data_IF_346093884906
#
_entry.id   IF_346093884906
#
_cell.length_a   1.000
_cell.length_b   1.000
_cell.length_c   1.000
_cell.angle_alpha   90.00
_cell.angle_beta   90.00
_cell.angle_gamma   90.00
#
_symmetry.space_group_name_H-M   'P 1'
#
loop_
_entity.id
_entity.type
_entity.pdbx_description
1 polymer ?
#
# COMPACT_ATOMS: atom_id res chain seq x y z
N UNK A 1 59.25 -21.35 -5.14
CA UNK A 1 57.95 -21.59 -4.18
C UNK A 1 57.14 -21.39 -4.53
N UNK A 2 55.99 -22.51 -5.57
CA UNK A 2 55.51 -22.24 -6.35
C UNK A 2 53.45 -22.10 -5.64
N UNK A 3 53.30 -21.05 -5.04
CA UNK A 3 51.86 -21.06 -4.16
C UNK A 3 51.22 -21.41 -5.93
N UNK A 4 50.14 -22.70 -5.74
CA UNK A 4 48.80 -22.50 -6.18
C UNK A 4 48.24 -22.56 -5.85
N UNK A 5 47.53 -21.65 -5.79
CA UNK A 5 45.94 -21.37 -5.12
C UNK A 5 45.02 -22.08 -6.19
N UNK A 6 44.12 -23.15 -5.78
CA UNK A 6 43.26 -23.98 -5.93
C UNK A 6 42.20 -22.74 -5.58
N UNK A 7 42.01 -22.61 -6.79
CA UNK A 7 40.34 -21.75 -6.71
C UNK A 7 39.37 -23.17 -6.80
N UNK A 8 38.66 -23.30 -5.39
CA UNK A 8 37.84 -24.22 -5.51
C UNK A 8 36.38 -23.43 -6.44
N UNK A 9 35.95 -23.92 -7.20
CA UNK A 9 34.93 -23.84 -8.18
C UNK A 9 33.56 -23.88 -6.91
N UNK A 10 33.56 -23.16 -6.29
CA UNK A 10 31.90 -22.63 -5.31
C UNK A 10 30.83 -22.28 -6.42
N UNK A 11 30.12 -22.73 -6.84
CA UNK A 11 28.73 -22.64 -7.50
C UNK A 11 28.29 -21.31 -6.47
N UNK A 12 27.95 -20.47 -6.95
CA UNK A 12 27.89 -19.04 -6.72
C UNK A 12 26.18 -19.48 -5.76
N UNK A 13 26.13 -19.24 -4.02
CA UNK A 13 25.48 -19.62 -3.47
C UNK A 13 24.35 -18.25 -3.50
N UNK A 14 23.29 -18.81 -4.36
CA UNK A 14 21.84 -17.79 -4.58
C UNK A 14 20.93 -17.55 -3.13
N UNK A 15 20.13 -17.10 -2.47
CA UNK A 15 19.81 -17.06 -1.99
C UNK A 15 18.83 -17.95 -1.74
N UNK A 16 17.93 -17.92 -0.43
CA UNK A 16 16.38 -18.81 -0.65
C UNK A 16 15.32 -18.68 -1.40
N UNK A 17 15.27 -19.19 -2.18
CA UNK A 17 13.69 -18.42 -3.36
C UNK A 17 12.40 -17.64 -2.66
N UNK A 18 12.55 -17.02 -3.08
CA UNK A 18 10.91 -15.87 -2.53
C UNK A 18 9.48 -15.61 -3.69
N UNK A 19 9.19 -16.65 -4.47
CA UNK A 19 8.58 -17.15 -4.96
C UNK A 19 6.86 -16.32 -5.22
N UNK A 20 6.51 -15.12 -5.68
CA UNK A 20 5.30 -14.53 -5.78
C UNK A 20 4.27 -16.08 -5.58
N UNK A 21 3.14 -15.84 -5.10
CA UNK A 21 2.11 -16.50 -5.57
C UNK A 21 1.76 -16.50 -6.74
N UNK A 22 1.69 -17.83 -7.08
CA UNK A 22 0.92 -17.58 -8.69
C UNK A 22 -0.22 -17.19 -8.93
N UNK A 23 -0.41 -16.08 -10.34
CA UNK A 23 -1.63 -15.49 -10.84
C UNK A 23 -1.88 -15.99 -12.25
N UNK A 24 -2.76 -16.33 -12.41
CA UNK A 24 -3.16 -16.65 -13.71
C UNK A 24 -3.18 -15.83 -14.77
N UNK A 25 -4.03 -14.46 -14.12
CA UNK A 25 -4.01 -13.64 -14.80
C UNK A 25 -3.00 -12.76 -15.17
N UNK A 26 -1.58 -12.36 -14.43
CA UNK A 26 -0.98 -12.19 -14.60
C UNK A 26 0.44 -12.88 -15.70
N UNK A 27 0.42 -14.27 -15.37
CA UNK A 27 0.99 -15.03 -16.15
C UNK A 27 0.71 -15.14 -17.47
N UNK A 28 -0.65 -14.94 -17.83
CA UNK A 28 -1.27 -14.67 -19.24
C UNK A 28 -1.23 -13.63 -19.91
N UNK A 29 -0.96 -12.89 -19.24
CA UNK A 29 -0.05 -11.54 -19.97
C UNK A 29 1.47 -11.30 -20.10
N UNK A 30 2.47 -12.59 -19.19
CA UNK A 30 3.94 -12.43 -19.62
C UNK A 30 3.73 -13.67 -20.82
N UNK A 31 2.90 -14.59 -20.88
CA UNK A 31 3.47 -15.29 -21.56
C UNK A 31 3.09 -15.12 -22.90
N UNK A 32 2.20 -13.86 -22.81
CA UNK A 32 2.31 -12.93 -24.10
C UNK A 32 3.30 -11.96 -25.12
N UNK A 33 3.07 -11.10 -25.93
CA UNK A 33 4.27 -10.27 -26.57
C UNK A 33 4.46 -9.16 -26.23
N UNK A 34 2.90 -8.81 -25.20
CA UNK A 34 2.94 -7.67 -24.76
C UNK A 34 3.53 -6.55 -23.77
N UNK A 35 4.15 -7.40 -22.85
CA UNK A 35 5.29 -6.84 -22.23
C UNK A 35 6.79 -6.43 -22.97
N UNK A 36 6.79 -6.93 -24.13
CA UNK A 36 8.33 -6.45 -24.83
C UNK A 36 7.50 -5.45 -25.40
N UNK A 37 6.52 -5.45 -26.48
CA UNK A 37 6.27 -4.54 -26.98
C UNK A 37 5.50 -3.33 -26.32
N UNK A 38 5.33 -3.24 -25.44
CA UNK A 38 5.54 -2.02 -24.06
C UNK A 38 6.80 -1.61 -23.81
N UNK A 39 7.77 -2.64 -23.58
CA UNK A 39 9.17 -2.38 -23.60
C UNK A 39 9.72 -1.13 -24.87
N UNK A 40 9.47 -2.00 -25.82
CA UNK A 40 9.83 -1.40 -27.09
C UNK A 40 9.27 0.26 -26.79
N UNK A 41 7.93 0.47 -27.11
CA UNK A 41 6.95 1.32 -26.80
C UNK A 41 7.06 2.68 -26.50
N UNK A 42 7.15 2.34 -24.53
CA UNK A 42 7.53 3.33 -23.85
C UNK A 42 9.02 3.81 -23.90
N UNK A 43 10.17 2.75 -24.17
CA UNK A 43 11.70 3.08 -24.12
C UNK A 43 12.60 3.14 -22.88
N UNK A 44 11.65 2.65 -21.62
CA UNK A 44 12.16 2.55 -20.76
C UNK A 44 11.46 1.78 -19.54
N UNK A 45 11.62 1.98 -18.26
CA UNK A 45 11.05 0.77 -17.34
C UNK A 45 9.08 1.19 -17.21
N UNK A 46 8.72 0.54 -16.67
CA UNK A 46 7.10 1.00 -16.51
C UNK A 46 6.18 0.29 -15.14
N UNK A 47 4.97 0.39 -15.02
CA UNK A 47 4.25 0.01 -13.93
C UNK A 47 2.99 -0.60 -14.80
N UNK A 48 2.77 -1.84 -14.36
CA UNK A 48 0.90 -2.64 -15.07
C UNK A 48 0.18 -2.43 -13.82
N UNK A 49 -0.69 -2.16 -14.28
CA UNK A 49 -2.10 -2.23 -13.31
C UNK A 49 -3.14 -2.46 -14.10
N UNK A 50 -4.21 -3.35 -13.40
CA UNK A 50 -4.78 -4.40 -13.21
C UNK A 50 -6.43 -3.83 -12.70
N UNK A 51 -6.95 -3.28 -12.87
CA UNK A 51 -8.02 -2.04 -12.26
C UNK A 51 -9.21 -2.87 -11.70
N UNK A 52 -9.47 -4.38 -12.62
CA UNK A 52 -10.42 -5.05 -12.25
C UNK A 52 -10.13 -6.12 -10.78
N UNK A 53 -8.88 -6.11 -10.82
CA UNK A 53 -8.48 -6.38 -9.26
C UNK A 53 -8.21 -5.67 -8.34
N UNK A 54 -7.70 -4.70 -8.64
CA UNK A 54 -9.00 -3.25 -7.46
C UNK A 54 -10.14 -3.44 -7.23
N UNK A 55 -10.87 -3.15 -7.91
CA UNK A 55 -12.52 -3.63 -7.95
C UNK A 55 -12.83 -4.98 -7.41
N UNK A 56 -12.81 -5.97 -7.39
CA UNK A 56 -12.56 -7.57 -6.61
C UNK A 56 -11.98 -7.43 -5.39
N UNK A 57 -11.20 -7.07 -5.17
CA UNK A 57 -10.46 -6.72 -3.91
C UNK A 57 -11.04 -5.92 -2.76
N UNK A 58 -12.16 -4.75 -3.48
CA UNK A 58 -12.78 -3.44 -3.03
C UNK A 58 -13.69 -4.55 -2.60
N UNK A 59 -14.79 -5.20 -3.38
CA UNK A 59 -15.34 -6.33 -3.41
C UNK A 59 -15.81 -6.97 -2.25
N UNK A 60 -14.73 -7.57 -1.89
CA UNK A 60 -14.20 -8.79 -0.80
C UNK A 60 -14.49 -7.84 0.62
N UNK A 61 -14.01 -7.08 0.67
CA UNK A 61 -14.21 -6.16 1.81
C UNK A 61 -15.29 -5.77 1.84
N UNK A 62 -16.20 -5.18 1.07
CA UNK A 62 -17.92 -4.77 0.71
C UNK A 62 -18.51 -6.02 1.19
N UNK A 63 -17.87 -7.53 0.77
CA UNK A 63 -19.29 -8.88 0.92
C UNK A 63 -19.07 -9.10 2.44
N UNK A 64 -17.41 -8.77 3.19
CA UNK A 64 -17.72 -9.02 4.34
C UNK A 64 -18.27 -9.05 5.67
N UNK A 65 -18.47 -7.06 5.14
CA UNK A 65 -19.21 -6.45 5.57
C UNK A 65 -20.85 -6.77 5.64
N UNK A 66 -21.13 -7.01 4.12
CA UNK A 66 -22.66 -7.78 3.96
C UNK A 66 -22.74 -8.92 4.88
N UNK A 67 -21.47 -9.47 4.78
CA UNK A 67 -22.50 -11.49 5.04
C UNK A 67 -21.76 -11.18 7.14
N UNK A 68 -21.81 -10.14 7.21
CA UNK A 68 -21.22 -10.01 8.68
C UNK A 68 -22.50 -8.97 9.48
N UNK A 69 -23.34 -8.78 8.37
CA UNK A 69 -24.55 -7.89 8.83
C UNK A 69 -24.27 -5.97 9.56
N UNK A 70 -23.27 -5.75 8.60
CA UNK A 70 -22.40 -4.47 9.78
C UNK A 70 -22.81 -3.49 8.39
N UNK A 71 -23.37 -2.40 8.76
CA UNK A 71 -23.15 -1.26 7.89
C UNK A 71 -21.86 -0.48 8.25
N UNK A 72 -21.32 -0.44 6.72
CA UNK A 72 -19.78 0.02 6.42
C UNK A 72 -19.34 0.58 5.06
N UNK A 73 -18.32 1.16 5.48
CA UNK A 73 -17.60 1.98 3.93
C UNK A 73 -15.92 1.28 3.95
N UNK A 74 -15.64 0.88 2.79
CA UNK A 74 -14.16 1.17 2.31
C UNK A 74 -13.98 2.24 1.73
N UNK A 75 -12.71 2.40 2.44
CA UNK A 75 -11.73 4.51 1.82
C UNK A 75 -11.01 3.60 1.33
N UNK A 76 -10.90 3.81 -0.02
CA UNK A 76 -9.17 3.25 -0.38
C UNK A 76 -8.28 4.74 0.49
N UNK A 77 -7.38 4.28 0.80
CA UNK A 77 -5.93 5.08 1.31
C UNK A 77 -5.33 5.70 -0.17
N UNK A 78 -5.65 6.37 -0.64
CA UNK A 78 -4.63 7.18 -1.25
C UNK A 78 -3.21 6.96 -1.69
N UNK A 79 -2.76 7.05 -0.48
CA UNK A 79 -0.92 7.42 -0.26
C UNK A 79 -0.57 5.92 -1.02
N UNK A 80 -1.68 4.54 -0.81
CA UNK A 80 -1.06 3.57 -1.03
C UNK A 80 -0.42 3.41 -2.64
N UNK A 81 -0.99 4.35 -3.66
CA UNK A 81 -0.54 4.19 -5.18
C UNK A 81 -1.20 5.43 -5.69
N UNK A 82 -0.41 6.59 -6.12
CA UNK A 82 -0.97 7.77 -6.37
C UNK A 82 -1.88 7.84 -8.37
N UNK A 83 -1.75 6.82 -8.88
CA UNK A 83 -2.57 6.59 -10.00
C UNK A 83 -4.21 7.01 -9.88
N UNK A 84 -3.83 7.41 -11.26
CA UNK A 84 -5.81 8.09 -11.60
C UNK A 84 -6.51 7.22 -11.68
N UNK A 85 -6.36 6.02 -12.32
CA UNK A 85 -7.29 5.09 -12.25
C UNK A 85 -7.91 4.46 -11.20
N UNK A 86 -7.31 4.43 -9.96
CA UNK A 86 -7.75 4.04 -8.79
C UNK A 86 -9.33 4.93 -8.48
N UNK A 87 -9.07 6.48 -8.64
CA UNK A 87 -9.74 7.67 -8.13
C UNK A 87 -11.06 7.10 -9.55
N UNK A 88 -10.36 7.66 -10.03
CA UNK A 88 -11.73 6.84 -11.57
C UNK A 88 -12.72 5.76 -11.25
N UNK A 89 -12.32 4.82 -10.51
CA UNK A 89 -12.86 3.37 -10.20
C UNK A 89 -13.67 3.29 -8.89
N UNK A 90 -13.01 4.43 -7.85
CA UNK A 90 -14.16 4.78 -6.98
C UNK A 90 -15.23 5.89 -7.06
N UNK A 91 -14.80 6.53 -8.40
CA UNK A 91 -15.91 7.53 -8.82
C UNK A 91 -16.75 6.93 -9.01
N UNK A 92 -16.97 5.98 -10.18
CA UNK A 92 -17.88 5.22 -10.92
C UNK A 92 -18.41 4.17 -10.04
N UNK A 93 -17.86 3.35 -8.61
CA UNK A 93 -18.37 2.62 -8.03
C UNK A 93 -18.76 3.10 -6.51
N UNK A 94 -18.72 4.70 -6.46
CA UNK A 94 -19.10 5.20 -5.46
C UNK A 94 -18.34 4.88 -3.92
N UNK A 95 -17.42 4.49 -4.15
CA UNK A 95 -16.43 3.99 -3.18
C UNK A 95 -15.57 5.02 -2.38
N UNK A 96 -15.29 4.95 -1.40
CA UNK A 96 -14.50 6.19 -0.61
C UNK A 96 -13.44 5.99 -0.59
N UNK A 97 -13.00 7.49 -0.36
CA UNK A 97 -11.12 7.45 -0.98
C UNK A 97 -10.87 8.05 1.09
N UNK A 98 -9.45 7.64 1.16
CA UNK A 98 -8.99 8.04 2.58
C UNK A 98 -7.53 9.07 1.91
N UNK A 99 -7.75 10.27 1.79
CA UNK A 99 -6.69 11.56 1.78
C UNK A 99 -5.98 12.35 2.91
N UNK A 100 -4.69 12.54 2.73
CA UNK A 100 -3.81 13.35 3.94
C UNK A 100 -3.03 14.68 3.51
N UNK A 101 -3.61 15.09 1.90
CA UNK A 101 -2.99 16.06 1.87
C UNK A 101 -3.67 17.02 0.61
N UNK A 102 -3.24 17.96 0.42
CA UNK A 102 -4.44 18.67 -0.21
C UNK A 102 -3.99 18.60 -2.07
N UNK A 103 -2.89 17.92 -2.10
CA UNK A 103 -3.07 17.47 -3.49
C UNK A 103 -3.75 16.37 -3.62
N UNK A 104 -3.86 15.47 -2.91
CA UNK A 104 -4.63 13.93 -2.97
C UNK A 104 -6.27 14.32 -3.09
N UNK A 105 -6.56 15.41 -1.94
CA UNK A 105 -7.93 15.78 -2.12
C UNK A 105 -8.18 16.49 -3.52
N UNK A 106 -7.79 16.88 -3.96
CA UNK A 106 -7.77 17.75 -5.39
C UNK A 106 -7.71 16.80 -6.26
N UNK A 107 -7.10 16.00 -6.45
CA UNK A 107 -6.72 15.02 -7.37
C UNK A 107 -7.99 14.13 -7.14
N UNK A 108 -8.61 13.69 -6.03
CA UNK A 108 -10.09 12.96 -5.82
C UNK A 108 -11.01 13.28 -6.69
N UNK A 109 -10.93 14.52 -5.61
CA UNK A 109 -12.64 15.37 -6.38
C UNK A 109 -12.53 16.32 -7.69
N UNK A 110 -11.18 15.80 -8.37
CA UNK A 110 -10.58 16.30 -10.08
C UNK A 110 -11.34 15.09 -10.47
N UNK A 111 -10.91 14.10 -10.31
CA UNK A 111 -11.56 12.67 -11.12
C UNK A 111 -13.12 12.25 -10.77
N UNK A 112 -14.27 12.90 -9.57
CA UNK A 112 -15.33 13.16 -9.84
C UNK A 112 -15.90 11.94 -8.44
N UNK A 113 -14.49 11.90 -7.13
CA UNK A 113 -14.73 11.45 -6.25
C UNK A 113 -15.64 12.66 -5.25
N UNK A 114 -16.41 11.93 -4.90
CA UNK A 114 -17.43 13.31 -4.56
C UNK A 114 -17.29 13.19 -2.83
N UNK A 115 -17.41 14.65 -2.55
CA UNK A 115 -16.50 15.34 -0.71
C UNK A 115 -17.46 14.57 0.25
N UNK A 116 -18.85 14.26 0.18
CA UNK A 116 -19.60 13.03 1.62
C UNK A 116 -18.85 11.52 1.21
N UNK A 117 -18.15 11.29 0.58
CA UNK A 117 -17.47 10.46 0.08
C UNK A 117 -15.80 10.10 0.30
N UNK A 118 -15.43 10.81 1.02
CA UNK A 118 -13.77 11.50 1.17
C UNK A 118 -13.86 11.54 2.87
N UNK A 119 -12.79 11.08 3.36
CA UNK A 119 -12.25 11.15 4.46
C UNK A 119 -11.16 11.56 4.17
N UNK A 120 -10.51 12.90 5.15
CA UNK A 120 -9.32 13.29 5.34
C UNK A 120 -8.67 12.88 6.98
N UNK A 121 -7.60 12.61 6.93
CA UNK A 121 -7.00 12.14 7.78
C UNK A 121 -5.37 12.34 7.69
N UNK A 122 -4.56 12.09 8.75
CA UNK A 122 -3.10 12.87 8.76
C UNK A 122 -3.02 13.57 9.72
N UNK A 123 -1.68 13.85 10.59
CA UNK A 123 -1.37 15.00 11.37
C UNK A 123 -1.94 16.53 10.98
N UNK A 124 -2.49 17.61 12.22
CA UNK A 124 -1.82 18.82 11.72
C UNK A 124 -2.15 19.11 10.33
N UNK A 125 -3.40 19.23 10.10
CA UNK A 125 -3.99 19.64 8.84
C UNK A 125 -3.95 21.13 8.13
N UNK A 126 -3.48 21.05 7.24
CA UNK A 126 -3.26 22.31 6.38
C UNK A 126 -4.60 23.30 6.49
N UNK A 127 -4.67 24.28 6.88
CA UNK A 127 -6.16 25.85 6.86
C UNK A 127 -6.53 25.33 5.28
N UNK A 128 -5.80 25.21 4.18
CA UNK A 128 -6.86 25.14 2.92
C UNK A 128 -6.98 23.79 2.64
N UNK A 129 -6.49 22.80 2.86
CA UNK A 129 -6.86 21.12 3.05
C UNK A 129 -8.16 21.19 3.90
N UNK A 130 -8.11 21.97 5.52
CA UNK A 130 -9.28 22.04 5.89
C UNK A 130 -10.27 22.84 5.27
N UNK A 131 -10.49 23.83 4.90
CA UNK A 131 -10.92 24.72 4.28
C UNK A 131 -11.85 23.90 3.09
N UNK A 132 -11.10 23.09 2.15
CA UNK A 132 -11.99 22.45 0.97
C UNK A 132 -12.45 21.25 1.70
N UNK A 133 -11.79 20.49 2.58
CA UNK A 133 -12.58 19.73 3.36
C UNK A 133 -13.78 19.91 3.74
N UNK A 134 -14.24 20.71 4.49
CA UNK A 134 -15.00 21.36 5.45
C UNK A 134 -16.46 21.91 3.70
N UNK A 135 -15.92 22.61 2.92
CA UNK A 135 -16.51 22.64 1.66
C UNK A 135 -17.11 21.84 0.80
N UNK A 136 -16.41 20.55 1.00
CA UNK A 136 -16.70 19.53 0.22
C UNK A 136 -17.73 18.89 1.12
N UNK A 137 -17.86 18.86 2.51
CA UNK A 137 -18.76 17.90 3.64
C UNK A 137 -17.68 16.58 3.42
N UNK A 138 -16.49 16.54 3.04
CA UNK A 138 -15.58 15.41 3.74
C UNK A 138 -15.55 15.05 4.75
N UNK A 139 -15.64 14.28 5.52
CA UNK A 139 -15.75 13.64 6.94
C UNK A 139 -13.78 13.66 6.97
N UNK A 140 -14.09 14.61 8.66
CA UNK A 140 -12.82 14.81 9.05
C UNK A 140 -11.84 13.85 10.03
N UNK A 141 -11.15 13.43 10.22
CA UNK A 141 -10.44 12.69 11.45
C UNK A 141 -9.23 13.84 11.93
N UNK A 142 -10.07 14.31 13.12
CA UNK A 142 -9.73 15.68 14.27
C UNK A 142 -8.57 14.92 14.75
N UNK A 143 -7.09 14.91 14.68
CA UNK A 143 -5.99 14.40 15.78
C UNK A 143 -5.51 15.08 16.88
N UNK A 144 -5.46 16.65 16.70
CA UNK A 144 -5.42 17.45 18.14
C UNK A 144 -6.46 18.43 18.20
N UNK A 145 -6.42 19.14 19.66
CA UNK A 145 -7.19 20.15 19.85
C UNK A 145 -6.99 21.53 19.27
N UNK A 146 -5.71 22.04 19.04
CA UNK A 146 -5.23 22.81 17.95
C UNK A 146 -5.84 22.17 16.71
N UNK A 147 -5.85 21.71 16.46
CA UNK A 147 -6.92 21.21 15.10
C UNK A 147 -8.11 21.52 14.86
N UNK A 148 -8.41 20.69 15.93
CA UNK A 148 -10.44 21.37 16.30
C UNK A 148 -10.51 22.66 16.30
N UNK A 149 -9.66 23.23 16.76
CA UNK A 149 -10.12 24.49 16.49
C UNK A 149 -9.76 25.36 15.46
N UNK A 150 -9.34 24.96 14.35
CA UNK A 150 -8.83 25.24 12.88
C UNK A 150 -10.26 24.81 12.00
N UNK A 151 -10.80 23.69 12.09
CA UNK A 151 -11.74 23.00 11.72
C UNK A 151 -13.07 23.32 12.24
N UNK A 152 -13.22 24.07 13.74
CA UNK A 152 -14.12 25.17 13.80
C UNK A 152 -14.37 26.37 12.99
N UNK A 153 -12.99 26.77 13.01
CA UNK A 153 -12.90 28.32 12.36
C UNK A 153 -13.23 28.04 11.01
N UNK A 154 -12.51 27.09 10.51
CA UNK A 154 -13.05 26.73 9.19
C UNK A 154 -15.07 26.65 8.66
N UNK A 155 -15.73 26.00 9.65
CA UNK A 155 -16.82 25.76 9.31
C UNK A 155 -17.49 26.74 10.00
N UNK A 156 -17.33 28.18 10.43
CA UNK A 156 -17.94 28.92 10.98
C UNK A 156 -17.73 29.95 9.48
N UNK A 157 -16.43 29.99 8.68
CA UNK A 157 -16.06 30.99 7.29
C UNK A 157 -17.14 30.19 6.49
N UNK A 158 -16.95 29.03 6.49
CA UNK A 158 -17.82 28.38 5.53
C UNK A 158 -19.00 27.90 5.49
N UNK A 159 -19.83 28.68 6.73
CA UNK A 159 -21.74 28.88 7.43
C UNK A 159 -21.89 27.22 7.11
N UNK A 160 -20.98 26.63 7.38
CA UNK A 160 -21.33 24.74 6.76
C UNK A 160 -20.89 24.01 8.29
N UNK A 161 -21.68 23.02 8.61
CA UNK A 161 -20.90 22.40 9.78
C UNK A 161 -19.66 21.37 9.63
N UNK A 162 -18.68 21.58 10.11
CA UNK A 162 -18.16 19.99 9.72
C UNK A 162 -18.40 18.87 10.10
N UNK A 163 -17.86 17.90 9.11
CA UNK A 163 -18.66 16.69 9.85
C UNK A 163 -16.74 15.56 10.29
N UNK A 164 -16.91 15.44 11.54
CA UNK A 164 -15.60 14.79 12.32
C UNK A 164 -15.58 13.58 13.08
N UNK A 165 -14.87 12.80 12.97
CA UNK A 165 -13.81 11.86 14.09
C UNK A 165 -13.26 12.47 14.92
N UNK A 166 -13.11 12.21 15.75
CA UNK A 166 -12.29 12.45 16.97
C UNK A 166 -11.40 11.07 16.94
N UNK A 167 -9.62 11.05 16.51
CA UNK A 167 -8.95 10.45 16.23
C UNK A 167 -8.65 10.03 17.92
N UNK A 168 -8.82 8.67 18.39
CA UNK A 168 -8.34 7.89 19.64
C UNK A 168 -6.73 7.61 19.28
N UNK A 169 -5.75 8.39 20.43
CA UNK A 169 -4.55 7.40 20.63
C UNK A 169 -4.90 6.04 21.51
N UNK A 170 -4.23 5.15 20.42
CA UNK A 170 -4.95 3.48 20.73
C UNK A 170 -3.81 3.22 22.04
N UNK A 171 -4.36 2.54 23.58
CA UNK A 171 -4.20 2.73 24.28
C UNK A 171 -2.32 1.36 23.97
N UNK A 172 -2.97 0.02 23.10
CA UNK A 172 -1.86 -0.52 22.83
C UNK A 172 -0.22 0.29 22.33
N UNK A 173 -0.99 1.48 21.45
CA UNK A 173 0.80 2.36 20.96
C UNK A 173 0.53 3.72 21.71
N UNK A 174 1.11 3.49 23.29
CA UNK A 174 1.04 4.52 23.97
C UNK A 174 2.15 5.80 23.35
N UNK A 175 2.69 5.39 22.54
CA UNK A 175 4.01 6.66 22.00
C UNK A 175 3.55 6.98 20.91
N UNK A 176 2.34 6.38 19.73
CA UNK A 176 2.12 6.88 18.66
C UNK A 176 2.22 8.66 18.87
N UNK A 177 2.70 9.62 18.04
CA UNK A 177 2.50 10.70 17.43
C UNK A 177 1.21 11.27 17.18
N UNK A 178 0.29 10.76 17.05
CA UNK A 178 -1.17 10.30 16.69
C UNK A 178 -2.09 10.30 17.93
N UNK A 179 -3.03 11.06 17.35
CA UNK A 179 -4.10 11.05 18.06
C UNK A 179 -4.92 11.46 19.44
N UNK A 180 -5.74 11.73 20.42
CA UNK A 180 -6.00 12.07 21.56
C UNK A 180 -6.18 11.11 22.30
N UNK A 181 -5.57 11.38 23.50
CA UNK A 181 -5.21 10.92 24.62
C UNK A 181 -6.45 11.08 25.37
N UNK A 182 -6.73 10.24 26.75
CA UNK A 182 -8.04 10.49 27.14
C UNK A 182 -8.09 11.65 27.96
N UNK A 183 -7.46 12.57 28.05
CA UNK A 183 -8.06 13.59 28.74
C UNK A 183 -8.46 14.48 27.63
N UNK A 184 -7.70 14.16 26.97
CA UNK A 184 -7.58 15.36 25.51
C UNK A 184 -9.21 14.99 24.53
N UNK A 185 -9.51 14.09 24.34
CA UNK A 185 -10.48 13.28 23.58
C UNK A 185 -11.76 13.69 24.57
N UNK A 186 -11.83 13.95 25.90
CA UNK A 186 -13.12 14.39 27.12
C UNK A 186 -13.21 16.02 26.45
N UNK A 187 -12.22 16.79 26.70
CA UNK A 187 -11.67 18.17 26.38
C UNK A 187 -12.94 18.67 24.91
N UNK A 188 -12.08 17.79 23.97
CA UNK A 188 -12.64 17.58 22.40
C UNK A 188 -14.02 17.53 22.70
N UNK A 189 -14.90 16.95 23.22
CA UNK A 189 -15.94 16.00 23.09
C UNK A 189 -16.72 17.15 23.81
N UNK A 190 -16.41 18.01 24.91
CA UNK A 190 -16.88 19.02 25.11
C UNK A 190 -16.83 20.28 24.57
N UNK A 191 -16.01 20.57 23.81
CA UNK A 191 -15.62 21.30 22.97
C UNK A 191 -16.84 21.52 21.97
N UNK A 192 -16.75 20.51 21.37
CA UNK A 192 -17.89 19.91 20.30
C UNK A 192 -19.15 20.11 20.76
N UNK A 193 -19.73 19.99 22.01
CA UNK A 193 -20.87 19.83 22.77
C UNK A 193 -21.55 21.74 22.44
N UNK A 194 -20.24 22.45 22.41
CA UNK A 194 -20.16 23.80 23.12
C UNK A 194 -20.25 24.99 21.54
N UNK A 195 -20.07 23.69 20.57
CA UNK A 195 -19.79 24.32 19.18
C UNK A 195 -20.65 23.36 18.19
N UNK A 196 -22.16 23.22 18.45
CA UNK A 196 -22.92 22.37 17.42
C UNK A 196 -23.10 22.89 16.14
N UNK A 197 -23.03 24.24 16.17
CA UNK A 197 -23.24 24.99 15.06
C UNK A 197 -22.51 24.84 14.08
N UNK A 198 -21.34 24.62 14.38
CA UNK A 198 -19.92 24.62 13.58
C UNK A 198 -19.61 23.26 13.56
N UNK A 199 -19.79 21.93 14.43
CA UNK A 199 -19.53 20.48 14.11
C UNK A 199 -20.67 20.00 14.37
N UNK A 200 -20.30 18.19 13.71
CA UNK A 200 -21.00 17.06 13.98
C UNK A 200 -20.14 16.00 14.55
N UNK A 201 -20.28 15.52 15.49
CA UNK A 201 -19.09 14.37 15.62
C UNK A 201 -20.00 13.33 15.32
N UNK A 202 -19.66 12.59 14.16
CA UNK A 202 -19.62 11.28 13.59
C UNK A 202 -19.84 9.95 14.30
N UNK A 203 -18.46 10.20 15.10
CA UNK A 203 -17.78 9.20 15.68
C UNK A 203 -16.20 9.35 16.05
N UNK A 204 -15.82 7.90 16.21
CA UNK A 204 -14.30 7.74 16.26
C UNK A 204 -13.69 7.40 15.49
N UNK A 205 -12.21 7.47 15.35
CA UNK A 205 -11.02 6.75 14.36
C UNK A 205 -9.91 6.24 15.38
N UNK A 206 -9.52 5.89 15.14
CA UNK A 206 -7.81 4.93 15.45
C UNK A 206 -7.45 4.01 14.10
N UNK A 207 -6.06 4.20 13.85
CA UNK A 207 -4.94 3.80 13.70
C UNK A 207 -4.23 2.91 14.23
N UNK A 208 -4.09 1.43 13.86
CA UNK A 208 -2.84 0.50 14.52
C UNK A 208 -1.89 0.32 13.32
N UNK A 209 -0.68 0.68 14.12
CA UNK A 209 0.32 -0.59 13.25
C UNK A 209 0.32 -1.90 13.62
N UNK A 210 0.73 -2.73 12.62
CA UNK A 210 0.82 -4.23 12.96
C UNK A 210 -0.78 -4.80 12.08
N UNK A 211 -0.79 -6.12 12.04
CA UNK A 211 -1.82 -6.75 11.12
C UNK A 211 -2.42 -7.42 12.03
N UNK A 212 -2.55 -7.80 13.63
CA UNK A 212 -3.54 -8.40 14.37
C UNK A 212 -4.78 -8.40 14.18
N UNK A 213 -5.66 -9.24 14.09
CA UNK A 213 -6.69 -8.72 14.40
C UNK A 213 -7.56 -8.47 15.76
N UNK A 214 -7.22 -9.06 16.76
CA UNK A 214 -7.50 -8.97 17.88
C UNK A 214 -7.35 -7.68 18.60
N UNK A 215 -6.49 -7.14 18.47
CA UNK A 215 -6.07 -5.95 18.48
C UNK A 215 -6.69 -4.86 18.38
N UNK A 216 -7.02 -4.92 16.90
CA UNK A 216 -8.09 -4.66 16.14
C UNK A 216 -9.57 -4.16 16.59
N UNK A 217 -9.97 -5.44 16.71
CA UNK A 217 -11.32 -6.09 17.48
C UNK A 217 -11.26 -5.29 18.55
N UNK A 218 -10.52 -5.61 19.80
CA UNK A 218 -10.41 -4.85 20.91
C UNK A 218 -10.10 -3.47 20.98
N UNK A 219 -9.51 -2.89 20.45
CA UNK A 219 -9.56 -1.00 20.11
C UNK A 219 -11.25 -0.55 19.81
N UNK A 220 -11.58 -1.44 18.45
CA UNK A 220 -12.63 -1.20 17.77
C UNK A 220 -13.64 -1.25 18.73
N UNK A 221 -13.44 -2.02 19.61
CA UNK A 221 -14.83 -1.96 20.92
C UNK A 221 -14.81 -0.89 21.83
N UNK A 222 -13.35 -0.16 22.12
CA UNK A 222 -13.35 0.74 22.72
C UNK A 222 -14.14 1.89 22.36
N UNK A 223 -14.13 1.74 20.77
CA UNK A 223 -14.77 2.93 19.82
C UNK A 223 -16.21 2.84 19.73
N UNK A 224 -16.68 1.48 19.87
CA UNK A 224 -18.43 1.64 20.22
C UNK A 224 -18.87 2.00 21.51
N UNK A 225 -17.97 1.38 22.94
CA UNK A 225 -17.89 2.32 23.88
C UNK A 225 -18.23 3.90 24.04
N UNK A 226 -17.48 4.44 23.42
CA UNK A 226 -17.29 5.69 23.19
C UNK A 226 -18.20 6.83 22.01
N UNK A 227 -18.56 5.82 21.28
CA UNK A 227 -19.64 6.20 20.34
C UNK A 227 -21.03 6.31 21.52
N UNK A 228 -21.57 5.34 21.93
CA UNK A 228 -22.81 5.10 22.90
C UNK A 228 -22.72 6.10 23.98
N UNK A 229 -21.29 6.94 24.79
CA UNK A 229 -21.17 7.40 25.74
C UNK A 229 -21.43 9.34 24.87
N UNK A 230 -20.60 9.12 23.64
CA UNK A 230 -20.68 10.15 23.02
C UNK A 230 -22.62 10.74 22.61
N UNK A 231 -23.01 10.08 22.28
CA UNK A 231 -24.33 9.19 21.86
C UNK A 231 -25.43 10.07 23.16
N UNK A 232 -24.60 9.69 24.08
CA UNK A 232 -25.76 10.03 25.93
C UNK A 232 -25.39 11.61 26.27
N UNK A 233 -24.30 12.18 25.77
CA UNK A 233 -23.95 13.77 25.54
C UNK A 233 -24.31 14.50 24.71
N UNK A 234 -25.51 14.09 23.60
CA UNK A 234 -26.06 14.61 22.77
C UNK A 234 -25.29 14.94 21.22
N UNK A 235 -24.51 13.76 21.23
CA UNK A 235 -23.53 13.97 19.64
C UNK A 235 -23.92 12.77 18.59
N UNK A 236 -23.75 13.13 17.58
CA UNK A 236 -24.67 11.84 17.10
C UNK A 236 -23.74 10.30 16.69
N UNK A 237 -22.24 10.21 16.96
CA UNK A 237 -21.30 9.44 17.25
C UNK A 237 -22.01 7.69 16.84
N UNK A 238 -22.24 8.06 15.48
CA UNK A 238 -23.04 6.65 14.32
C UNK A 238 -21.54 5.89 13.96
N UNK A 239 -20.74 6.11 13.60
CA UNK A 239 -19.52 5.30 12.74
C UNK A 239 -18.10 5.25 13.67
N UNK A 240 -17.49 4.87 13.62
CA UNK A 240 -16.11 4.20 13.92
C UNK A 240 -15.14 3.92 12.62
N UNK A 241 -13.69 4.25 12.74
CA UNK A 241 -13.16 4.25 11.06
C UNK A 241 -11.78 3.16 12.19
N UNK A 242 -11.63 2.39 12.10
CA UNK A 242 -10.48 1.46 12.25
C UNK A 242 -9.16 1.25 11.18
N UNK A 243 -8.94 2.33 10.64
CA UNK A 243 -8.20 2.61 9.63
C UNK A 243 -7.96 1.41 8.74
N UNK A 244 -6.53 1.27 7.91
CA UNK A 244 -6.28 0.51 7.48
C UNK A 244 -4.97 -0.93 7.92
N UNK A 245 -4.42 -0.99 7.89
CA UNK A 245 -3.23 -2.22 8.34
C UNK A 245 -4.18 -3.42 7.93
N UNK A 246 -4.57 -3.81 6.95
CA UNK A 246 -4.62 -5.71 6.17
C UNK A 246 -3.35 -5.50 5.47
N UNK A 247 -3.01 -6.67 5.87
CA UNK A 247 -1.96 -7.55 5.47
C UNK A 247 -2.22 -8.30 4.03
N UNK A 248 -1.16 -8.15 3.03
CA UNK A 248 -1.00 -8.88 1.88
C UNK A 248 -0.75 -10.47 1.70
N UNK A 249 -0.37 -11.19 1.83
CA UNK A 249 0.65 -12.35 1.44
C UNK A 249 0.81 -12.40 0.16
N UNK A 250 2.15 -12.38 -0.34
CA UNK A 250 3.11 -12.25 -1.28
C UNK A 250 3.46 -13.46 -1.90
N UNK A 251 3.97 -14.77 -0.22
CA UNK A 251 4.78 -15.97 -0.55
C UNK A 251 4.01 -16.85 0.16
N UNK A 252 4.51 -17.94 0.25
CA UNK A 252 3.40 -18.96 1.03
C UNK A 252 4.87 -19.32 2.13
N UNK A 253 4.34 -19.56 3.68
CA UNK A 253 4.40 -20.08 4.70
C UNK A 253 6.00 -20.56 4.43
N UNK A 254 6.27 -21.73 3.80
CA UNK A 254 7.58 -22.42 3.67
C UNK A 254 8.38 -21.98 3.12
N UNK A 255 8.11 -20.73 2.03
CA UNK A 255 9.54 -20.15 1.58
C UNK A 255 9.74 -19.02 2.48
N UNK A 256 8.76 -18.30 3.09
CA UNK A 256 8.87 -16.83 4.16
C UNK A 256 9.84 -17.79 5.22
N UNK A 257 9.34 -19.16 5.51
CA UNK A 257 10.05 -19.56 6.76
C UNK A 257 11.60 -19.85 6.41
N UNK A 258 12.01 -20.53 5.79
CA UNK A 258 12.88 -21.10 5.08
C UNK A 258 13.94 -19.69 4.98
N UNK A 259 13.36 -18.51 4.34
CA UNK A 259 14.58 -17.52 4.10
C UNK A 259 14.75 -16.97 5.08
N UNK A 260 13.77 -16.74 6.05
CA UNK A 260 14.16 -16.30 7.77
C UNK A 260 15.22 -16.73 8.26
N UNK A 261 14.93 -17.97 8.39
CA UNK A 261 16.08 -19.01 8.61
C UNK A 261 17.38 -19.36 8.39
N UNK A 262 17.36 -19.06 6.55
CA UNK A 262 18.38 -19.03 5.86
C UNK A 262 19.24 -18.10 5.58
N UNK A 263 18.62 -17.13 5.44
CA UNK A 263 19.11 -15.75 4.77
C UNK A 263 20.80 -15.40 5.38
N UNK A 264 21.53 -14.76 5.09
CA UNK A 264 23.14 -14.48 5.90
C UNK A 264 23.51 -13.46 4.31
N UNK A 265 24.72 -12.68 5.39
CA UNK A 265 25.47 -11.79 4.21
C UNK A 265 25.61 -12.57 3.11
N UNK A 266 25.99 -13.75 2.83
CA UNK A 266 26.33 -14.21 1.41
C UNK A 266 25.64 -14.23 0.48
N UNK A 267 24.70 -14.00 0.59
CA UNK A 267 23.08 -14.21 0.06
C UNK A 267 23.38 -12.54 -0.63
N UNK A 268 24.04 -11.28 0.10
CA UNK A 268 23.22 -10.18 -0.66
C UNK A 268 24.73 -9.73 -1.34
N UNK A 269 24.48 -8.86 -2.06
CA UNK A 269 25.67 -7.99 -2.67
C UNK A 269 26.49 -7.23 -1.77
N UNK A 270 27.84 -7.63 -1.85
CA UNK A 270 28.83 -6.98 -1.16
C UNK A 270 28.87 -7.18 0.18
N UNK A 271 28.15 -8.42 0.93
CA UNK A 271 28.30 -8.89 2.15
C UNK A 271 27.44 -8.45 2.97
N UNK A 272 25.73 -7.75 2.49
CA UNK A 272 24.87 -6.51 2.89
C UNK A 272 24.54 -7.61 4.09
N UNK A 273 24.10 -7.34 5.04
CA UNK A 273 23.29 -7.66 6.11
C UNK A 273 22.16 -6.57 5.91
N UNK A 274 20.72 -7.82 6.66
CA UNK A 274 19.68 -7.22 6.63
C UNK A 274 19.04 -7.61 8.05
N UNK A 275 18.53 -7.01 9.10
CA UNK A 275 17.65 -7.56 10.35
C UNK A 275 16.63 -7.76 9.81
N UNK A 276 16.28 -8.94 10.29
CA UNK A 276 14.53 -9.78 9.77
C UNK A 276 13.66 -8.91 10.34
N UNK A 277 13.60 -8.19 11.53
CA UNK A 277 13.05 -7.43 11.89
C UNK A 277 12.40 -6.28 11.23
N UNK A 278 13.14 -5.71 9.99
CA UNK A 278 13.15 -4.43 9.23
C UNK A 278 12.69 -5.37 7.85
N UNK A 279 11.67 -6.52 7.44
CA UNK A 279 11.35 -6.85 6.32
C UNK A 279 10.21 -6.47 6.14
N UNK A 280 9.35 -6.42 5.72
CA UNK A 280 7.99 -6.13 5.39
C UNK A 280 7.80 -7.89 5.48
N UNK A 281 6.30 -8.27 6.50
CA UNK A 281 5.87 -9.57 6.53
C UNK A 281 5.23 -9.91 5.45
N UNK A 282 6.55 -10.76 4.45
CA UNK A 282 5.94 -10.90 3.13
C UNK A 282 4.64 -12.04 2.74
N UNK A 283 5.21 -13.05 4.25
CA UNK A 283 3.58 -14.12 4.54
C UNK A 283 3.06 -13.37 5.35
N UNK A 284 1.53 -13.46 4.87
CA UNK A 284 0.48 -13.80 6.12
C UNK A 284 -0.53 -14.70 6.09
N UNK A 285 -0.47 -15.31 6.90
CA UNK A 285 -1.77 -16.50 6.99
C UNK A 285 -3.29 -15.74 6.91
N UNK A 286 -3.58 -14.86 7.59
CA UNK A 286 -4.39 -13.71 7.33
C UNK A 286 -4.70 -12.46 7.30
N UNK A 287 -4.88 -12.23 5.28
CA UNK A 287 -4.61 -11.21 4.62
C UNK A 287 -5.97 -11.03 3.99
N UNK A 288 -5.84 -9.82 3.62
CA UNK A 288 -6.97 -8.80 2.97
C UNK A 288 -8.06 -8.93 3.42
N UNK A 289 -9.35 -9.08 2.65
CA UNK A 289 -10.85 -9.47 3.55
C UNK A 289 -11.13 -10.48 4.44
N UNK A 290 -9.96 -11.44 4.73
CA UNK A 290 -10.14 -12.67 5.83
C UNK A 290 -9.51 -12.17 6.81
N UNK A 291 -8.84 -10.88 7.11
CA UNK A 291 -8.30 -10.23 8.39
C UNK A 291 -9.52 -9.53 8.31
N UNK A 292 -10.16 -8.93 7.80
CA UNK A 292 -11.79 -8.34 8.20
C UNK A 292 -12.47 -8.98 8.36
N UNK A 293 -12.79 -10.70 8.19
CA UNK A 293 -13.50 -11.40 9.00
C UNK A 293 -13.20 -12.08 9.80
N UNK A 294 -12.09 -12.07 10.46
CA UNK A 294 -11.15 -12.21 11.79
C UNK A 294 -11.31 -11.27 12.91
N UNK A 295 -11.10 -9.81 12.40
CA UNK A 295 -11.73 -8.62 13.16
C UNK A 295 -13.02 -8.41 13.35
N UNK A 296 -13.92 -8.94 12.70
CA UNK A 296 -15.23 -8.95 13.01
C UNK A 296 -16.05 -10.03 13.97
N UNK A 297 -15.64 -10.70 13.48
CA UNK A 297 -15.51 -12.42 14.53
C UNK A 297 -15.11 -12.06 15.90
N UNK A 298 -13.60 -11.39 15.91
CA UNK A 298 -12.95 -11.41 17.65
C UNK A 298 -13.71 -10.52 18.15
N UNK A 299 -14.20 -10.88 19.75
CA UNK A 299 -14.81 -10.41 20.64
C UNK A 299 -16.36 -9.99 20.79
N UNK A 300 -16.63 -10.62 19.46
CA UNK A 300 -17.96 -10.78 19.26
C UNK A 300 -18.50 -8.97 18.51
N UNK A 301 -17.09 -8.93 17.76
CA UNK A 301 -17.22 -7.09 17.39
C UNK A 301 -18.74 -6.95 16.47
N UNK A 302 -18.85 -7.81 15.63
CA UNK A 302 -19.85 -7.31 14.94
C UNK A 302 -21.53 -7.71 15.50
N UNK A 303 -21.43 -8.17 16.81
CA UNK A 303 -23.03 -7.89 17.15
C UNK A 303 -22.63 -6.96 17.96
N UNK A 304 -22.10 -6.38 18.23
CA UNK A 304 -21.78 -5.07 19.08
C UNK A 304 -22.20 -3.49 18.21
N UNK A 305 -21.26 -3.90 16.83
CA UNK A 305 -21.53 -2.80 16.03
C UNK A 305 -22.96 -2.93 15.26
N UNK A 306 -24.08 -3.52 15.56
CA UNK A 306 -24.87 -4.01 14.79
C UNK A 306 -25.92 -3.35 15.94
N UNK A 307 -25.88 -4.57 17.28
CA UNK A 307 -26.79 -3.63 18.43
C UNK A 307 -26.68 -1.90 18.51
N UNK A 308 -25.14 -1.95 18.84
CA UNK A 308 -25.08 -0.19 18.75
C UNK A 308 -25.50 1.05 17.77
N UNK A 309 -25.53 -0.07 16.73
CA UNK A 309 -26.29 0.84 15.43
C UNK A 309 -25.08 1.83 15.20
N UNK A 310 -23.60 1.12 14.94
CA UNK A 310 -22.87 1.60 14.51
C UNK A 310 -22.03 1.17 13.46
N UNK A 311 -21.63 1.94 12.42
CA UNK A 311 -21.18 2.07 11.37
C UNK A 311 -19.60 1.43 11.38
N UNK A 312 -19.29 0.84 10.55
CA UNK A 312 -17.67 0.52 10.29
C UNK A 312 -17.32 0.73 9.06
N UNK A 313 -15.63 2.28 9.09
CA UNK A 313 -15.33 2.55 8.18
C UNK A 313 -13.98 1.91 8.21
N UNK A 314 -13.58 1.59 7.05
CA UNK A 314 -12.25 0.96 6.39
C UNK A 314 -11.06 1.47 6.19
N UNK A 315 -10.09 1.56 5.81
CA UNK A 315 -9.35 2.33 5.32
C UNK A 315 -7.98 1.69 4.61
N UNK A 316 -8.40 1.03 3.86
CA UNK A 316 -7.37 -0.13 3.53
C UNK A 316 -6.40 0.52 2.19
N UNK A 317 -5.31 0.44 2.48
CA UNK A 317 -4.35 0.50 1.01
C UNK A 317 -3.79 -0.55 0.47
N UNK A 318 -2.75 -1.54 0.65
CA UNK A 318 -2.06 -2.17 0.28
C UNK A 318 -3.03 -3.08 -0.07
N UNK A 319 -3.92 -3.53 0.84
CA UNK A 319 -4.96 -4.68 0.32
C UNK A 319 -6.04 -4.60 -0.38
N UNK A 320 -6.28 -3.40 -1.20
CA UNK A 320 -6.92 -2.93 -2.11
C UNK A 320 -6.13 -3.25 -3.17
N UNK A 321 -4.71 -2.98 -3.36
CA UNK A 321 -4.04 -3.01 -4.64
C UNK A 321 -3.08 -4.62 -4.05
N UNK A 322 -3.25 -5.56 -3.72
CA UNK A 322 -2.98 -6.97 -3.93
C UNK A 322 -3.21 -7.32 -5.38
N UNK A 323 -2.37 -7.94 -5.75
CA UNK A 323 -2.21 -8.63 -7.38
C UNK A 323 -2.59 -7.56 -8.66
N UNK A 324 -2.81 -5.70 -8.43
CA UNK A 324 -3.60 -5.02 -9.19
C UNK A 324 -2.32 -4.27 -10.12
N UNK A 325 -0.96 -4.55 -9.91
CA UNK A 325 -0.41 -4.45 -10.85
C UNK A 325 1.15 -4.97 -10.70
N UNK A 326 2.32 -4.99 -11.89
CA UNK A 326 4.03 -5.26 -11.48
C UNK A 326 4.47 -4.09 -12.19
N UNK A 327 5.94 -4.05 -11.69
CA UNK A 327 6.77 -3.40 -12.04
C UNK A 327 7.94 -3.63 -12.89
N UNK A 328 7.71 -3.22 -14.52
CA UNK A 328 9.19 -4.13 -15.07
C UNK A 328 10.08 -3.36 -15.69
N UNK A 329 11.19 -3.44 -15.43
CA UNK A 329 12.19 -3.48 -16.01
C UNK A 329 13.25 -3.88 -17.02
N UNK A 330 13.62 -3.54 -18.28
CA UNK A 330 14.73 -3.74 -19.25
C UNK A 330 16.01 -4.05 -18.85
N UNK A 331 16.70 -5.39 -18.91
CA UNK A 331 17.58 -5.31 -18.96
C UNK A 331 19.01 -4.47 -19.72
N UNK A 332 19.87 -4.10 -19.31
CA UNK A 332 20.94 -2.92 -19.83
C UNK A 332 22.18 -4.06 -19.97
N UNK A 333 22.29 -4.60 -19.30
CA UNK A 333 23.39 -5.23 -18.87
C UNK A 333 23.79 -6.52 -17.87
N UNK A 334 24.75 -6.78 -17.89
CA UNK A 334 24.94 -8.28 -16.71
C UNK A 334 26.66 -8.42 -16.90
N UNK A 335 27.29 -8.05 -15.73
CA UNK A 335 28.56 -8.39 -15.22
C UNK A 335 28.67 -9.27 -14.65
N UNK A 336 29.86 -10.33 -14.53
CA UNK A 336 30.67 -11.06 -13.26
C UNK A 336 31.19 -10.65 -12.56
N UNK A 337 31.02 -10.70 -10.80
CA UNK A 337 31.57 -10.66 -9.85
C UNK A 337 31.64 -11.38 -8.78
N UNK A 338 33.04 -12.21 -8.79
CA UNK A 338 33.06 -12.74 -7.48
C UNK A 338 31.91 -14.13 -7.21
N UNK A 339 31.86 -14.86 -8.17
CA UNK A 339 31.21 -15.86 -8.65
C UNK A 339 29.82 -15.42 -8.77
N UNK A 340 29.15 -14.29 -8.47
CA UNK A 340 27.33 -14.01 -9.21
C UNK A 340 27.45 -13.05 -10.29
N UNK A 341 26.08 -12.55 -11.04
CA UNK A 341 25.45 -11.36 -11.43
C UNK A 341 25.46 -10.32 -11.17
N UNK A 342 25.98 -9.47 -11.55
CA UNK A 342 24.96 -7.86 -11.20
C UNK A 342 24.58 -7.38 -12.68
N UNK A 343 22.93 -7.51 -12.69
CA UNK A 343 22.62 -7.72 -13.84
C UNK A 343 22.20 -5.93 -13.42
N UNK A 344 22.06 -5.26 -14.82
CA UNK A 344 21.64 -3.34 -14.69
C UNK A 344 20.68 -3.31 -15.32
N UNK A 345 19.65 -2.74 -14.65
CA UNK A 345 18.37 -2.39 -15.45
C UNK A 345 18.25 -1.06 -15.63
N UNK A 346 17.41 -0.68 -16.82
CA UNK A 346 16.89 0.86 -17.14
C UNK A 346 16.29 1.31 -16.19
N UNK A 347 15.64 1.05 -15.03
CA UNK A 347 14.85 2.24 -13.83
C UNK A 347 15.99 2.14 -12.62
N UNK A 348 15.50 2.22 -11.29
CA UNK A 348 16.15 2.63 -10.38
C UNK A 348 15.51 1.72 -9.13
N UNK A 349 15.72 1.66 -7.98
CA UNK A 349 15.33 1.50 -6.72
C UNK A 349 14.36 2.37 -6.31
N UNK A 350 14.58 3.92 -6.67
CA UNK A 350 13.21 4.56 -6.06
C UNK A 350 11.88 4.23 -6.63
N UNK A 351 12.05 3.46 -8.33
CA UNK A 351 11.10 2.87 -8.39
C UNK A 351 10.13 1.59 -8.16
N UNK A 352 10.83 0.93 -7.15
CA UNK A 352 10.53 -0.10 -6.67
C UNK A 352 11.07 -0.02 -5.12
N UNK A 353 10.51 0.56 -4.22
CA UNK A 353 11.02 0.49 -2.73
C UNK A 353 10.23 -0.39 -1.75
N UNK A 354 10.43 -0.37 -0.25
CA UNK A 354 9.94 -0.33 0.72
C UNK A 354 10.07 0.30 1.81
N UNK A 355 9.42 1.45 1.21
CA UNK A 355 9.22 2.94 2.05
C UNK A 355 9.73 2.91 3.82
N UNK A 356 8.92 1.51 3.96
CA UNK A 356 9.08 1.66 5.41
C UNK A 356 10.23 0.87 6.05
N UNK A 357 10.94 -0.14 5.76
CA UNK A 357 11.43 -1.01 5.59
C UNK A 357 12.96 -0.70 5.20
N UNK A 358 14.23 -0.72 5.92
CA UNK A 358 15.57 -0.60 5.02
C UNK A 358 15.67 -2.03 4.80
N UNK A 359 15.05 -1.78 4.00
CA UNK A 359 15.15 -3.40 2.97
C UNK A 359 14.58 -3.42 1.46
N UNK A 360 14.70 -4.23 0.84
CA UNK A 360 14.48 -4.73 -0.50
C UNK A 360 12.69 -5.19 -0.62
N UNK A 361 11.97 -4.87 -1.94
CA UNK A 361 11.05 -6.01 -1.84
C UNK A 361 11.24 -7.53 -2.16
N UNK A 362 11.13 -7.86 -1.51
CA UNK A 362 11.97 -9.55 -1.50
C UNK A 362 11.35 -10.26 -2.20
N UNK A 363 9.81 -10.36 -2.99
CA UNK A 363 9.56 -11.62 -3.74
C UNK A 363 10.03 -11.27 -5.16
N UNK A 364 10.67 -12.56 -5.31
CA UNK A 364 11.33 -12.94 -6.48
C UNK A 364 10.95 -12.50 -8.21
N UNK A 365 11.22 -11.40 -8.73
CA UNK A 365 11.11 -10.93 -10.07
C UNK A 365 11.23 -12.24 -10.94
N UNK A 366 10.54 -12.18 -11.94
CA UNK A 366 10.24 -13.26 -13.15
C UNK A 366 11.15 -12.56 -14.28
N UNK A 367 11.73 -13.24 -14.96
CA UNK A 367 12.86 -13.05 -16.18
C UNK A 367 12.01 -13.71 -17.27
N UNK A 368 11.61 -12.45 -18.39
CA UNK A 368 10.74 -13.15 -19.43
C UNK A 368 12.15 -12.73 -20.65
N UNK A 369 12.81 -13.98 -21.24
CA UNK A 369 13.55 -14.00 -22.04
C UNK A 369 13.26 -12.82 -23.18
N UNK A 370 14.08 -12.22 -24.23
CA UNK A 370 13.87 -11.93 -25.39
C UNK A 370 14.34 -13.14 -26.57
N UNK A 371 14.59 -13.78 -26.02
CA UNK A 371 14.70 -14.77 -26.78
C UNK A 371 14.68 -16.24 -26.43
N UNK A 372 15.26 -17.30 -27.20
CA UNK A 372 15.36 -19.14 -26.13
C UNK A 372 16.38 -18.70 -25.50
N UNK A 373 15.70 -19.08 -24.27
CA UNK A 373 16.84 -19.15 -22.91
C UNK A 373 17.54 -20.54 -23.13
N UNK A 374 19.12 -20.21 -23.00
CA UNK A 374 20.01 -21.30 -22.93
C UNK A 374 21.13 -20.98 -21.79
N UNK A 375 21.28 -22.22 -21.04
CA UNK A 375 22.13 -22.22 -20.24
C UNK A 375 22.03 -22.48 -18.42
N UNK A 376 22.35 -22.44 -17.61
CA UNK A 376 22.19 -23.06 -16.73
C UNK A 376 21.58 -21.65 -15.62
N UNK A 377 20.93 -22.41 -14.43
CA UNK A 377 20.64 -21.41 -13.40
C UNK A 377 21.63 -20.31 -13.02
N UNK A 378 21.22 -19.49 -12.82
CA UNK A 378 21.90 -18.21 -12.83
C UNK A 378 21.61 -17.32 -11.67
N UNK A 379 22.78 -16.90 -10.92
CA UNK A 379 22.45 -16.47 -9.09
C UNK A 379 23.40 -14.71 -9.60
N UNK A 380 22.36 -13.65 -9.38
CA UNK A 380 22.30 -12.69 -9.30
C UNK A 380 21.38 -11.24 -8.85
N UNK A 381 22.42 -10.28 -8.32
CA UNK A 381 21.67 -8.97 -7.35
C UNK A 381 21.13 -8.14 -9.10
N UNK A 382 20.75 -7.23 -8.89
CA UNK A 382 19.81 -6.19 -9.64
C UNK A 382 20.24 -4.88 -8.88
N UNK A 383 21.06 -4.22 -9.86
CA UNK A 383 21.09 -2.86 -9.84
C UNK A 383 20.89 -2.05 -10.70
N UNK A 384 20.28 -0.95 -10.28
CA UNK A 384 19.72 0.31 -11.11
C UNK A 384 20.65 1.07 -11.96
N UNK A 385 19.56 1.99 -12.24
CA UNK A 385 20.74 2.79 -13.76
C UNK A 385 21.56 3.94 -13.21
N UNK A 386 21.04 4.42 -12.08
CA UNK A 386 21.79 5.65 -11.67
C UNK A 386 23.29 5.70 -11.07
N UNK A 387 24.17 6.23 -10.69
CA UNK A 387 25.73 5.88 -10.14
C UNK A 387 25.68 5.79 -9.18
N UNK A 388 24.52 5.65 -8.28
CA UNK A 388 24.48 5.37 -6.65
C UNK A 388 24.96 3.46 -6.28
N UNK A 389 26.50 3.54 -5.84
CA UNK A 389 26.37 2.62 -4.93
C UNK A 389 25.39 1.53 -4.55
N UNK A 390 24.54 2.25 -3.83
CA UNK A 390 23.13 1.52 -2.99
C UNK A 390 21.71 1.78 -3.64
N UNK A 391 21.96 2.27 -5.29
CA UNK A 391 20.82 1.65 -6.53
C UNK A 391 21.06 0.17 -6.44
N UNK A 392 20.49 0.04 -5.70
CA UNK A 392 19.89 -1.61 -5.68
C UNK A 392 18.58 -2.04 -6.03
N UNK A 393 18.30 -2.39 -7.10
CA UNK A 393 16.40 -3.05 -6.98
C UNK A 393 16.55 -3.95 -6.11
N UNK A 394 17.32 -5.17 -6.15
CA UNK A 394 17.41 -6.35 -5.62
C UNK A 394 19.17 -6.64 -5.21
N UNK A 395 19.15 -6.33 -3.76
CA UNK A 395 20.50 -6.89 -2.81
C UNK A 395 20.53 -7.91 -3.05
N UNK A 396 19.86 -8.69 -3.06
CA UNK A 396 19.68 -10.59 -2.78
C UNK A 396 20.42 -11.37 -4.11
N UNK A 397 21.11 -12.06 -4.10
CA UNK A 397 21.13 -13.05 -5.00
C UNK A 397 20.19 -13.52 -5.96
N UNK A 398 18.91 -13.41 -6.30
CA UNK A 398 18.20 -13.99 -7.33
C UNK A 398 18.62 -15.14 -8.02
N UNK A 399 18.02 -16.36 -8.13
CA UNK A 399 18.30 -17.35 -8.64
C UNK A 399 17.50 -17.44 -9.82
N UNK A 400 17.96 -16.82 -11.15
CA UNK A 400 17.29 -16.76 -12.64
C UNK A 400 17.48 -18.00 -13.12
N UNK A 401 16.42 -18.29 -13.97
CA UNK A 401 16.63 -20.25 -14.35
C UNK A 401 17.76 -19.94 -15.41
N UNK A 402 17.87 -19.23 -16.09
CA UNK A 402 19.51 -18.50 -16.99
C UNK A 402 20.27 -17.29 -16.63
N UNK A 403 21.01 -17.45 -17.45
CA UNK A 403 21.83 -16.05 -17.30
C UNK A 403 20.70 -14.57 -18.11
N UNK A 404 20.66 -14.07 -17.27
CA UNK A 404 19.72 -12.70 -18.11
C UNK A 404 20.36 -11.95 -19.29
N UNK A 405 19.90 -11.83 -20.32
CA UNK A 405 20.78 -10.95 -21.15
C UNK A 405 19.89 -9.58 -21.60
N UNK A 406 21.00 -8.74 -22.02
CA UNK A 406 20.51 -7.17 -22.91
C UNK A 406 19.42 -7.49 -23.68
N UNK A 407 18.39 -6.78 -22.78
CA UNK A 407 17.12 -6.84 -24.13
C UNK A 407 16.03 -7.71 -22.90
N UNK A 408 16.51 -8.41 -22.30
CA UNK A 408 15.18 -8.89 -21.77
C UNK A 408 15.01 -8.59 -20.34
N UNK A 409 13.53 -9.08 -19.83
CA UNK A 409 12.66 -8.13 -18.66
C UNK A 409 12.59 -8.66 -17.31
N UNK A 410 12.73 -7.83 -16.63
CA UNK A 410 12.53 -8.54 -15.03
C UNK A 410 11.39 -7.75 -14.48
N UNK A 411 10.54 -8.69 -14.57
CA UNK A 411 8.98 -8.53 -14.03
C UNK A 411 8.40 -8.56 -12.19
N UNK A 412 8.79 -8.02 -11.18
CA UNK A 412 8.72 -7.97 -10.24
C UNK A 412 6.80 -7.91 -9.87
N UNK A 413 6.47 -8.99 -9.52
CA UNK A 413 4.80 -9.12 -9.55
C UNK A 413 4.39 -8.29 -8.41
N UNK A 414 2.88 -8.06 -7.95
CA UNK A 414 2.31 -7.77 -6.97
C UNK A 414 3.13 -6.27 -5.97
N UNK A 415 3.30 -5.33 -6.81
CA UNK A 415 4.57 -4.02 -7.03
C UNK A 415 3.15 -2.78 -6.70
N UNK A 416 1.72 -2.73 -6.78
CA UNK A 416 0.93 -1.92 -7.36
C UNK A 416 0.88 -1.04 -5.37
N UNK A 417 0.59 -1.84 -4.47
CA UNK A 417 0.63 -1.17 -3.01
C UNK A 417 2.02 -0.45 -2.72
N UNK A 418 2.65 0.46 -3.01
CA UNK A 418 3.49 1.47 -2.42
C UNK A 418 4.52 1.52 -3.42
N UNK A 419 5.10 0.42 -3.48
CA UNK A 419 6.65 -0.23 -4.38
C UNK A 419 6.84 0.63 -5.00
N UNK A 420 5.64 1.17 -6.19
CA UNK A 420 5.34 2.01 -7.75
C UNK A 420 5.94 3.02 -7.74
N UNK A 421 5.18 4.10 -6.39
CA UNK A 421 5.72 5.40 -6.36
C UNK A 421 5.96 6.26 -5.32
N UNK A 422 5.75 5.60 -3.62
CA UNK A 422 6.24 6.07 -2.24
C UNK A 422 7.75 6.85 -2.44
N UNK A 423 8.55 6.35 -3.17
CA UNK A 423 9.59 6.87 -3.08
C UNK A 423 10.25 7.24 -4.74
N UNK A 424 9.23 7.73 -5.46
CA UNK A 424 9.81 7.67 -6.97
C UNK A 424 10.75 8.98 -7.09
N UNK A 425 11.73 8.72 -7.18
CA UNK A 425 12.46 10.20 -7.92
C UNK A 425 13.31 10.58 -9.31
N UNK A 426 12.96 11.62 -9.93
CA UNK A 426 13.47 11.66 -11.44
C UNK A 426 15.35 11.94 -11.44
N UNK A 427 15.60 11.44 -10.20
CA UNK A 427 17.26 11.35 -10.19
C UNK A 427 17.95 10.82 -11.47
N UNK A 428 18.80 11.46 -11.59
CA UNK A 428 19.93 11.61 -12.86
C UNK A 428 18.76 12.22 -14.12
N UNK A 429 17.36 12.53 -13.91
CA UNK A 429 16.55 13.11 -14.89
C UNK A 429 16.17 11.88 -15.69
N UNK A 430 16.50 10.48 -14.97
CA UNK A 430 15.69 9.33 -15.17
C UNK A 430 13.82 9.55 -15.20
N UNK A 431 13.42 9.32 -16.30
CA UNK A 431 11.94 9.72 -16.07
C UNK A 431 11.56 8.83 -15.51
N UNK A 432 10.57 9.15 -14.54
CA UNK A 432 9.57 8.25 -13.60
C UNK A 432 9.03 7.04 -14.68
N UNK A 433 9.22 5.55 -14.19
CA UNK A 433 8.13 5.10 -14.72
C UNK A 433 6.76 5.21 -15.27
N UNK A 434 6.05 5.29 -16.63
CA UNK A 434 4.99 5.38 -16.95
C UNK A 434 3.74 4.12 -16.63
N UNK A 435 2.56 4.45 -15.88
CA UNK A 435 1.87 3.58 -15.53
C UNK A 435 1.10 2.98 -16.98
N UNK A 436 0.65 1.92 -17.15
CA UNK A 436 0.17 1.06 -17.95
C UNK A 436 -1.26 0.66 -17.65
N UNK A 437 -2.42 1.38 -17.67
CA UNK A 437 -3.54 0.39 -17.35
C UNK A 437 -3.96 -0.84 -18.52
N UNK A 438 -3.80 -1.73 -17.95
CA UNK A 438 -5.06 -2.89 -18.69
C UNK A 438 -6.42 -3.08 -18.54
N UNK A 439 -6.98 -3.23 -19.65
CA UNK A 439 -8.30 -3.53 -19.65
C UNK A 439 -8.29 -4.62 -20.44
N UNK A 440 -9.27 -5.69 -19.34
CA UNK A 440 -9.00 -7.78 -20.36
C UNK A 440 -10.67 -7.58 -20.31
N UNK A 441 -11.24 -7.35 -21.08
CA UNK A 441 -12.23 -7.91 -21.68
C UNK A 441 -12.52 -8.66 -22.92
N UNK A 442 -13.16 -9.98 -22.69
CA UNK A 442 -13.78 -10.46 -23.78
C UNK A 442 -12.87 -11.62 -24.30
N UNK A 443 -11.46 -11.48 -23.82
CA UNK A 443 -10.40 -11.96 -24.49
C UNK A 443 -9.49 -10.99 -24.84
N UNK A 444 -9.71 -10.20 -24.73
CA UNK A 444 -9.06 -9.19 -25.41
C UNK A 444 -8.11 -8.02 -24.71
N UNK A 445 -7.05 -7.84 -24.26
CA UNK A 445 -6.06 -7.12 -23.34
C UNK A 445 -5.77 -5.47 -24.48
N UNK A 446 -6.25 -3.97 -24.20
CA UNK A 446 -5.75 -3.48 -24.61
C UNK A 446 -5.42 -2.95 -23.60
N UNK A 447 -4.64 -1.52 -23.73
CA UNK A 447 -3.68 -0.74 -22.61
C UNK A 447 -4.12 0.91 -23.22
N UNK A 448 -4.14 1.60 -22.10
CA UNK A 448 -3.50 2.74 -22.27
C UNK A 448 -2.97 3.34 -21.01
N UNK A 449 -1.99 4.74 -21.42
CA UNK A 449 -1.23 5.21 -20.40
C UNK A 449 -2.30 5.99 -19.30
N UNK A 450 -2.01 5.74 -18.14
CA UNK A 450 -2.75 6.17 -17.22
C UNK A 450 -2.35 7.94 -17.24
N UNK A 451 -3.66 8.60 -16.74
CA UNK A 451 -3.88 10.37 -16.52
C UNK A 451 -2.25 10.54 -15.27
N UNK A 452 -1.53 11.47 -15.95
CA UNK A 452 -0.89 12.03 -14.45
C UNK A 452 -2.20 12.71 -13.21
N UNK A 453 -1.28 12.82 -12.27
CA UNK A 453 -2.23 13.43 -11.07
C UNK A 453 -2.45 14.76 -11.80
N UNK A 454 -3.61 15.63 -11.34
CA UNK A 454 -4.16 16.92 -11.54
C UNK A 454 -3.03 17.46 -10.71
N UNK A 455 -2.07 18.32 -11.35
CA UNK A 455 -1.13 19.41 -10.39
C UNK A 455 -2.23 20.93 -9.55
#
# INVERSE_FOLDING_TARGET
MTHATGAAAGGSVGAPPLPAHPDPQLDAILDGALPHELSYALGGPFHLLLPERFDANAAAFEGVLREAGVEGRVYYAKKANKAAVWMDHCALSGRGVDVAAAGELRDALGHGVRGEHLVVTGPAKAGDLLRVAVLQGCLIAVDALDELENVLAQARTAARPARVLLRRLPPAQPHSRFGLGGGELKTALARCAQARDAVVVEGFSFHLSGYDPSLRASAAGELVELCLKARAMGHRADRISIGGGFAVDYTDAGHWEAFLREQRPDHYHAGRSFDPADFYPYHSPVAGAAALRAVLAADGLAGRLREAGVQLLLEPGRALLDRAGCTVFRVQGVKDRDGYGIVTVDGSSLSLSEQWFDSEYLPDPVLLPRHEPHGEPYAACVGGATCLESDMVSWRKVRFPTRPAAGDLLVYPNTAGYQMDSNESPFHELPLPPKVVLDIAGGTTRWRLDRPPLA
#
